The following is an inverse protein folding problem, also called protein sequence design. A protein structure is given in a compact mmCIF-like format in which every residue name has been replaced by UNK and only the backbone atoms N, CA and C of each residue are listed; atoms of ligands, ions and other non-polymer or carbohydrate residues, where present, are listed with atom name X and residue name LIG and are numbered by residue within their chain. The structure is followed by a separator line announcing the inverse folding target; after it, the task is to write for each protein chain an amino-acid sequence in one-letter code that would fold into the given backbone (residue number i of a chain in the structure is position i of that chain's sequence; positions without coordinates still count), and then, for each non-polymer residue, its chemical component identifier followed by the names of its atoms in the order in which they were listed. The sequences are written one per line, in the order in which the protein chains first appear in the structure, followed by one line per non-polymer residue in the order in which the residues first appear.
data_IF_945709757980
#
_entry.id   IF_945709757980
#
_cell.length_a   1.000
_cell.length_b   1.000
_cell.length_c   1.000
_cell.angle_alpha   90.00
_cell.angle_beta   90.00
_cell.angle_gamma   90.00
#
_symmetry.space_group_name_H-M   'P 1'
#
loop_
_entity.id
_entity.type
_entity.pdbx_description
1 polymer ?
#
# COMPACT_ATOMS: atom_id res chain seq x y z
N UNK A 1 7.76 -13.70 0.10
CA UNK A 1 7.24 -14.83 -0.90
C UNK A 1 5.80 -15.17 -0.87
N UNK A 2 4.95 -15.81 0.55
CA UNK A 2 3.70 -15.86 0.37
C UNK A 2 2.79 -14.47 0.41
N UNK A 3 3.22 -13.25 0.70
CA UNK A 3 2.65 -11.71 0.79
C UNK A 3 2.07 -11.16 -0.83
N UNK A 4 3.65 -12.06 -1.84
CA UNK A 4 3.27 -11.26 -2.78
C UNK A 4 2.35 -12.07 -3.69
N UNK A 5 2.17 -13.57 -3.31
CA UNK A 5 0.83 -14.68 -3.92
C UNK A 5 -0.58 -13.46 -3.75
N UNK A 6 -0.49 -13.05 -2.91
CA UNK A 6 -1.98 -12.69 -1.83
C UNK A 6 -2.57 -11.51 -2.40
N UNK A 7 -1.08 -10.68 -3.07
CA UNK A 7 -1.81 -9.42 -3.57
C UNK A 7 -1.77 -9.72 -5.14
N UNK A 8 -1.09 -10.73 -5.68
CA UNK A 8 -1.75 -11.41 -7.24
C UNK A 8 -2.82 -11.46 -7.33
N UNK A 9 -3.59 -12.34 -5.87
CA UNK A 9 -4.80 -13.09 -6.58
C UNK A 9 -6.16 -12.42 -6.08
N UNK A 10 -5.39 -10.64 -5.02
CA UNK A 10 -7.20 -9.78 -5.20
C UNK A 10 -6.98 -9.04 -6.26
N UNK A 11 -6.30 -9.01 -6.66
CA UNK A 11 -6.32 -8.03 -8.69
C UNK A 11 -6.86 -8.74 -9.04
N UNK A 12 -7.05 -9.63 -9.08
CA UNK A 12 -8.29 -10.72 -9.97
C UNK A 12 -9.77 -11.08 -9.30
N UNK A 13 -10.15 -9.91 -8.08
CA UNK A 13 -11.59 -9.50 -7.70
C UNK A 13 -12.07 -8.77 -8.57
N UNK A 14 -13.42 -8.88 -8.80
CA UNK A 14 -14.01 -8.13 -9.60
C UNK A 14 -14.30 -6.23 -8.95
N UNK A 15 -14.07 -5.66 -9.98
CA UNK A 15 -14.25 -4.08 -9.16
C UNK A 15 -15.48 -3.94 -8.43
N UNK A 16 -16.17 -4.57 -7.97
CA UNK A 16 -17.59 -4.88 -7.57
C UNK A 16 -17.91 -5.28 -6.30
N UNK A 17 -17.32 -5.05 -4.94
CA UNK A 17 -18.16 -5.36 -3.68
C UNK A 17 -16.84 -5.14 -2.72
N UNK A 18 -16.77 -4.51 -2.35
CA UNK A 18 -16.29 -4.80 -0.74
C UNK A 18 -16.32 -3.50 0.10
N UNK A 19 -17.89 -3.23 0.68
CA UNK A 19 -17.79 -2.42 1.70
C UNK A 19 -16.94 -2.85 2.93
N UNK A 20 -15.91 -2.20 3.13
CA UNK A 20 -15.41 -1.93 4.34
C UNK A 20 -15.93 -0.67 4.86
N UNK A 21 -16.36 -1.04 6.41
CA UNK A 21 -16.61 0.01 7.17
C UNK A 21 -15.68 0.64 7.66
N UNK A 22 -15.68 2.02 7.67
CA UNK A 22 -14.66 2.32 8.52
C UNK A 22 -14.03 3.65 7.66
N UNK A 23 -13.00 4.31 8.22
CA UNK A 23 -12.10 5.54 7.65
C UNK A 23 -11.40 5.11 6.90
N UNK A 24 -11.36 3.75 6.22
CA UNK A 24 -10.95 2.87 5.20
C UNK A 24 -11.81 3.34 3.95
N UNK A 25 -13.13 3.29 3.75
CA UNK A 25 -14.16 3.87 3.03
C UNK A 25 -14.03 5.00 1.94
N UNK A 26 -13.79 6.18 2.90
CA UNK A 26 -13.36 7.50 2.47
C UNK A 26 -12.26 7.70 1.55
N UNK A 27 -10.92 6.85 2.10
CA UNK A 27 -10.01 7.46 1.73
C UNK A 27 -10.12 6.42 -0.07
N UNK A 28 -10.46 5.01 0.51
CA UNK A 28 -10.22 4.06 -0.86
C UNK A 28 -11.02 5.17 -1.89
N UNK A 29 -12.74 5.57 -0.99
CA UNK A 29 -13.72 5.66 -2.76
C UNK A 29 -12.82 7.16 -3.07
N UNK A 30 -12.03 8.01 -2.59
CA UNK A 30 -11.70 9.38 -3.33
C UNK A 30 -10.18 8.77 -4.36
N UNK A 31 -9.67 7.57 -3.53
CA UNK A 31 -8.45 6.84 -4.39
C UNK A 31 -9.36 6.19 -5.46
N UNK A 32 -10.17 5.68 -5.62
CA UNK A 32 -10.95 5.20 -6.75
C UNK A 32 -11.75 5.92 -7.46
N UNK A 33 -12.26 7.15 -6.99
CA UNK A 33 -12.73 7.70 -7.75
C UNK A 33 -12.16 8.99 -8.66
N UNK A 34 -10.90 9.47 -7.96
CA UNK A 34 -9.89 10.22 -8.69
C UNK A 34 -9.14 9.62 -9.16
N UNK A 35 -8.16 8.58 -8.57
CA UNK A 35 -6.79 8.14 -9.32
C UNK A 35 -6.92 6.83 -9.91
N UNK A 36 -7.72 6.14 -9.79
CA UNK A 36 -8.48 4.95 -10.67
C UNK A 36 -9.34 4.91 -11.56
N UNK A 37 -9.56 6.29 -12.04
CA UNK A 37 -10.73 6.59 -13.14
C UNK A 37 -10.26 6.23 -14.02
N UNK A 38 -10.60 5.49 -15.15
CA UNK A 38 -9.71 5.07 -16.54
C UNK A 38 -9.28 6.43 -17.35
N UNK A 39 -9.58 7.43 -17.33
CA UNK A 39 -9.11 8.46 -17.75
C UNK A 39 -7.58 8.97 -17.19
N UNK A 40 -7.86 8.80 -16.03
CA UNK A 40 -6.15 9.70 -15.27
C UNK A 40 -5.91 7.64 -15.51
N UNK A 41 -5.80 6.93 -15.29
CA UNK A 41 -4.88 6.06 -15.49
C UNK A 41 -4.32 5.98 -17.02
N UNK A 42 -5.47 6.26 -18.14
CA UNK A 42 -5.12 6.34 -19.53
C UNK A 42 -3.72 7.62 -20.12
N UNK A 43 -3.86 8.53 -19.05
CA UNK A 43 -3.06 9.55 -19.10
C UNK A 43 -1.81 9.34 -18.61
N UNK A 44 -1.60 8.19 -17.06
CA UNK A 44 -0.33 8.12 -17.29
C UNK A 44 0.50 6.85 -17.85
N UNK A 45 -0.43 6.12 -18.48
CA UNK A 45 -0.33 5.12 -19.18
C UNK A 45 0.61 6.11 -20.25
N UNK A 46 -0.27 7.28 -21.08
CA UNK A 46 0.21 7.77 -21.69
C UNK A 46 1.78 8.53 -21.65
N UNK A 47 1.87 8.75 -20.57
CA UNK A 47 3.35 10.00 -19.52
C UNK A 47 4.30 8.79 -20.10
N UNK A 48 3.74 7.47 -19.58
CA UNK A 48 5.02 6.58 -19.40
C UNK A 48 5.31 6.10 -20.99
N UNK A 49 4.77 6.06 -22.06
CA UNK A 49 4.67 5.68 -23.44
C UNK A 49 5.35 6.62 -23.96
N UNK A 50 5.45 7.99 -23.79
CA UNK A 50 5.90 9.13 -24.06
C UNK A 50 7.57 9.05 -23.75
N UNK A 51 7.66 9.08 -22.51
CA UNK A 51 8.89 8.56 -21.66
C UNK A 51 10.00 7.79 -22.30
N UNK A 52 9.20 6.49 -22.84
CA UNK A 52 9.73 5.37 -22.96
C UNK A 52 10.25 5.85 -24.68
N UNK A 53 9.05 6.47 -25.76
CA UNK A 53 9.40 6.76 -26.73
C UNK A 53 10.86 7.57 -26.90
N UNK A 54 11.08 8.84 -25.85
CA UNK A 54 11.92 9.79 -25.73
C UNK A 54 13.26 8.87 -25.77
N UNK A 55 13.30 7.99 -24.39
CA UNK A 55 14.60 6.97 -24.24
C UNK A 55 14.74 6.55 -25.24
N UNK A 56 13.79 5.55 -25.96
CA UNK A 56 14.31 5.20 -26.94
C UNK A 56 14.65 5.58 -28.57
N UNK A 57 14.39 6.55 -28.52
CA UNK A 57 15.01 7.47 -29.91
C UNK A 57 15.95 7.94 -29.54
N UNK A 58 16.11 8.62 -28.05
CA UNK A 58 17.61 9.18 -27.85
C UNK A 58 18.98 8.25 -28.00
N UNK A 59 18.76 6.84 -27.71
CA UNK A 59 19.75 5.52 -27.57
C UNK A 59 20.02 5.18 -28.72
N UNK A 60 18.46 5.30 -29.63
CA UNK A 60 18.93 3.99 -30.86
C UNK A 60 18.91 2.70 -30.50
N UNK A 61 17.89 2.11 -29.14
CA UNK A 61 17.21 1.48 -28.65
C UNK A 61 16.16 0.27 -29.84
N UNK A 62 16.78 -0.65 -30.37
CA UNK A 62 16.13 -1.99 -31.03
C UNK A 62 15.04 -2.36 -30.13
N UNK A 63 14.42 -2.67 -30.69
CA UNK A 63 13.27 -3.53 -29.84
C UNK A 63 13.23 -4.80 -29.36
N UNK A 64 14.76 -5.41 -30.17
CA UNK A 64 15.17 -6.74 -29.54
C UNK A 64 16.39 -6.55 -27.71
N UNK A 65 16.43 -5.21 -28.06
CA UNK A 65 17.24 -4.78 -26.68
C UNK A 65 16.63 -4.98 -25.56
N UNK A 66 16.46 -6.13 -24.92
CA UNK A 66 15.70 -6.65 -23.82
C UNK A 66 16.00 -5.46 -22.37
N UNK A 67 17.68 -5.37 -22.94
CA UNK A 67 18.22 -5.12 -21.22
C UNK A 67 17.80 -3.36 -21.48
N UNK A 68 18.47 -2.43 -22.13
CA UNK A 68 18.11 -1.22 -22.25
C UNK A 68 16.25 -0.81 -21.78
N UNK A 69 15.74 -1.95 -22.51
CA UNK A 69 14.30 -1.59 -21.60
C UNK A 69 14.10 -1.70 -20.40
N UNK A 70 14.93 -3.03 -19.67
CA UNK A 70 14.54 -3.09 -18.43
C UNK A 70 14.83 -1.82 -18.22
N UNK A 71 16.62 -1.23 -18.42
CA UNK A 71 16.86 -0.21 -17.23
C UNK A 71 16.15 1.15 -17.49
N UNK A 72 15.18 1.31 -18.66
CA UNK A 72 14.62 2.39 -18.44
C UNK A 72 13.32 2.23 -17.58
N UNK A 73 12.53 0.60 -17.80
CA UNK A 73 11.81 0.67 -16.72
C UNK A 73 11.92 0.78 -15.17
N UNK A 74 12.83 -0.19 -14.98
CA UNK A 74 14.12 0.20 -13.11
C UNK A 74 13.97 1.77 -13.38
N UNK A 75 13.98 2.66 -14.09
CA UNK A 75 14.40 3.87 -13.42
C UNK A 75 13.12 4.77 -13.73
N UNK A 76 12.08 4.07 -14.21
CA UNK A 76 10.41 5.03 -13.86
C UNK A 76 9.65 4.32 -12.74
N UNK A 77 10.00 3.26 -12.19
CA UNK A 77 9.96 2.19 -10.83
C UNK A 77 8.07 2.14 -10.88
N UNK A 78 7.52 2.81 -11.97
CA UNK A 78 6.07 2.49 -11.65
C UNK A 78 5.50 1.57 -13.15
N UNK A 79 6.16 1.28 -13.85
CA UNK A 79 5.48 1.46 -15.53
C UNK A 79 6.08 -0.11 -15.94
N UNK A 80 5.36 -1.27 -16.07
CA UNK A 80 5.42 -2.13 -16.85
C UNK A 80 4.86 -1.98 -18.30
N UNK A 81 6.05 -2.49 -19.00
CA UNK A 81 5.95 -2.77 -20.67
C UNK A 81 5.59 -3.91 -21.03
N UNK A 82 5.24 -4.18 -21.70
CA UNK A 82 5.11 -5.46 -22.95
C UNK A 82 5.48 -4.91 -24.15
N UNK A 83 6.66 -5.35 -24.90
CA UNK A 83 6.92 -5.33 -26.23
C UNK A 83 6.55 -6.85 -27.65
N UNK A 84 5.28 -6.34 -28.36
CA UNK A 84 5.19 -7.31 -29.31
C UNK A 84 6.24 -7.02 -30.38
N UNK A 85 7.18 -8.33 -30.29
CA UNK A 85 8.39 -8.39 -31.70
C UNK A 85 7.31 -8.64 -33.46
N UNK A 86 8.32 -8.16 -34.32
CA UNK A 86 7.57 -9.30 -35.57
C UNK A 86 7.74 -10.58 -35.95
N UNK A 87 8.88 -10.70 -35.00
CA UNK A 87 9.39 -12.26 -34.99
C UNK A 87 9.66 -12.26 -33.40
N UNK A 88 8.84 -13.34 -32.54
CA UNK A 88 9.05 -14.37 -31.41
C UNK A 88 8.44 -13.70 -30.85
N UNK A 89 8.71 -14.27 -29.16
CA UNK A 89 7.72 -13.98 -28.08
C UNK A 89 7.50 -12.44 -27.91
N UNK A 90 6.26 -11.95 -27.47
CA UNK A 90 6.35 -10.50 -26.70
C UNK A 90 6.73 -11.06 -25.32
N UNK A 91 8.00 -9.57 -24.95
CA UNK A 91 8.29 -10.12 -24.00
C UNK A 91 7.88 -9.09 -23.28
N UNK A 92 7.85 -8.66 -21.55
CA UNK A 92 7.67 -8.00 -20.93
C UNK A 92 9.06 -7.58 -19.71
N UNK A 93 8.97 -6.06 -19.54
CA UNK A 93 10.28 -5.24 -18.55
C UNK A 93 9.49 -4.72 -17.88
N UNK A 94 9.73 -4.90 -16.63
CA UNK A 94 8.70 -4.20 -15.95
C UNK A 94 9.42 -4.57 -14.12
N UNK A 95 9.12 -3.54 -13.50
CA UNK A 95 9.44 -4.18 -11.19
C UNK A 95 8.41 -5.48 -11.11
N UNK A 96 7.28 -5.56 -11.79
CA UNK A 96 6.90 -6.84 -11.50
C UNK A 96 6.96 -8.05 -12.95
N UNK A 97 7.46 -8.75 -12.30
CA UNK A 97 8.06 -10.27 -13.59
C UNK A 97 6.70 -10.66 -13.59
N UNK A 98 5.79 -10.74 -14.45
CA UNK A 98 4.44 -11.74 -14.69
C UNK A 98 4.94 -12.63 -16.12
N UNK A 99 6.09 -12.90 -16.18
CA UNK A 99 6.26 -13.62 -17.16
C UNK A 99 5.61 -14.76 -17.56
N UNK A 100 4.54 -15.17 -16.52
CA UNK A 100 3.34 -16.02 -16.78
C UNK A 100 2.19 -15.38 -17.23
N UNK A 101 2.08 -14.66 -17.41
CA UNK A 101 0.64 -13.84 -18.23
C UNK A 101 1.07 -13.69 -20.08
N UNK A 102 1.94 -13.89 -20.23
CA UNK A 102 2.34 -14.22 -21.41
C UNK A 102 1.76 -14.99 -22.32
N UNK A 103 2.05 -15.71 -21.74
CA UNK A 103 2.10 -17.92 -22.48
C UNK A 103 0.57 -17.82 -22.77
N UNK A 104 -0.60 -17.33 -22.73
CA UNK A 104 -1.84 -17.57 -22.81
C UNK A 104 -3.30 -16.61 -22.85
N UNK A 105 -2.75 -15.36 -22.51
CA UNK A 105 -3.55 -14.20 -22.44
C UNK A 105 -3.73 -13.40 -23.64
N UNK A 106 -4.98 -13.48 -23.66
CA UNK A 106 -5.40 -12.12 -24.96
C UNK A 106 -5.44 -10.84 -24.86
N UNK A 107 -5.49 -9.96 -26.11
CA UNK A 107 -5.07 -8.98 -26.58
C UNK A 107 -5.90 -8.02 -25.16
N UNK A 108 -7.66 -8.66 -24.99
CA UNK A 108 -8.65 -7.79 -24.79
C UNK A 108 -8.10 -8.37 -22.80
N UNK A 109 -7.76 -9.28 -22.09
CA UNK A 109 -7.37 -9.95 -20.69
C UNK A 109 -6.23 -9.28 -20.47
N UNK A 110 -5.17 -8.06 -21.53
CA UNK A 110 -4.06 -7.64 -21.54
C UNK A 110 -4.57 -6.19 -21.38
N UNK A 111 -5.71 -5.88 -21.46
CA UNK A 111 -6.89 -4.15 -21.79
C UNK A 111 -7.19 -4.43 -20.81
N UNK A 112 -8.04 -5.58 -19.86
CA UNK A 112 -8.40 -5.38 -18.66
C UNK A 112 -7.95 -5.89 -17.16
N UNK A 113 -6.43 -6.00 -17.32
CA UNK A 113 -5.36 -5.94 -16.59
C UNK A 113 -4.71 -4.03 -16.35
N UNK A 114 -5.33 -2.92 -16.94
CA UNK A 114 -5.36 -1.91 -17.07
C UNK A 114 -4.01 -1.81 -17.72
N UNK A 115 -3.53 -2.46 -19.11
CA UNK A 115 -2.71 -1.87 -20.44
C UNK A 115 -3.59 -1.04 -21.30
N UNK A 116 -2.52 -0.31 -21.77
CA UNK A 116 -2.90 0.82 -22.55
C UNK A 116 -1.76 0.50 -23.58
N UNK A 117 -2.12 0.25 -25.18
CA UNK A 117 -1.67 -0.02 -26.50
C UNK A 117 -0.79 1.35 -26.84
N UNK A 118 -0.01 1.19 -27.66
CA UNK A 118 0.61 2.39 -28.14
C UNK A 118 1.56 1.69 -29.27
N UNK A 119 1.07 2.78 -30.41
CA UNK A 119 3.01 1.75 -31.32
C UNK A 119 4.12 2.89 -31.36
N UNK A 120 5.32 2.31 -31.03
CA UNK A 120 6.81 3.49 -30.26
C UNK A 120 7.21 2.66 -31.49
N UNK A 121 8.04 4.11 -32.32
CA UNK A 121 9.35 3.84 -33.36
C UNK A 121 10.71 3.60 -32.27
N UNK A 122 11.36 2.42 -32.36
CA UNK A 122 12.54 2.09 -32.77
C UNK A 122 13.83 1.83 -32.99
N UNK A 123 14.43 1.55 -32.89
CA UNK A 123 15.76 1.89 -34.27
C UNK A 123 15.49 0.34 -34.86
N UNK A 124 15.41 -0.12 -35.20
CA UNK A 124 14.65 -1.40 -35.98
C UNK A 124 12.93 -1.35 -36.80
N UNK A 125 12.32 -0.57 -36.43
CA UNK A 125 11.08 -0.79 -36.94
C UNK A 125 10.00 0.51 -36.06
N UNK A 126 8.67 0.15 -36.32
CA UNK A 126 7.84 0.41 -35.93
C UNK A 126 7.19 -0.60 -34.85
N UNK A 127 6.95 -1.11 -33.52
CA UNK A 127 6.54 -2.02 -32.69
C UNK A 127 5.03 -1.72 -32.12
N UNK A 128 4.31 -2.29 -31.64
CA UNK A 128 3.09 -2.55 -30.49
C UNK A 128 3.43 -2.97 -29.43
N UNK A 129 3.27 -1.94 -28.24
CA UNK A 129 3.75 -1.89 -27.00
C UNK A 129 2.68 -1.75 -26.03
N UNK A 130 1.64 -2.27 -25.21
CA UNK A 130 0.98 -2.34 -23.97
C UNK A 130 1.89 -1.44 -22.67
N UNK A 131 1.48 -0.69 -22.29
CA UNK A 131 2.12 -0.23 -20.83
C UNK A 131 0.84 0.09 -20.28
N UNK A 132 1.18 -0.52 -18.62
CA UNK A 132 0.58 -0.45 -17.45
C UNK A 132 1.41 0.75 -16.51
N UNK A 133 0.42 1.56 -15.87
CA UNK A 133 0.96 2.03 -14.54
C UNK A 133 0.71 1.62 -13.52
N UNK A 134 1.64 1.01 -12.86
CA UNK A 134 1.69 0.26 -11.54
C UNK A 134 1.76 1.29 -9.92
N UNK A 135 1.46 2.49 -10.26
CA UNK A 135 1.79 3.18 -9.34
C UNK A 135 1.02 3.34 -7.98
N UNK A 136 -0.50 2.66 -8.63
CA UNK A 136 -1.30 2.05 -7.30
C UNK A 136 -1.19 1.50 -6.66
N UNK A 137 -0.48 0.38 -6.97
CA UNK A 137 -0.02 -0.53 -6.08
C UNK A 137 1.05 -0.07 -4.82
N UNK A 138 1.97 1.02 -4.93
CA UNK A 138 2.34 1.66 -4.11
C UNK A 138 1.39 2.80 -3.13
N UNK A 139 0.63 3.50 -3.81
CA UNK A 139 -0.45 4.18 -3.13
C UNK A 139 -0.95 3.36 -2.35
N UNK A 140 -1.73 2.15 -2.43
CA UNK A 140 -2.60 1.46 -1.46
C UNK A 140 -1.14 0.89 -0.42
N UNK A 141 -0.20 0.45 -0.96
CA UNK A 141 0.91 0.03 0.79
C UNK A 141 1.18 1.10 1.19
N UNK A 142 1.69 2.87 1.22
CA UNK A 142 1.94 3.99 1.78
C UNK A 142 0.22 3.79 2.90
N UNK A 143 -0.93 4.20 1.96
CA UNK A 143 -1.93 4.25 2.94
C UNK A 143 -1.80 3.42 4.13
N UNK A 144 -2.09 2.12 3.73
CA UNK A 144 -2.02 0.79 4.73
C UNK A 144 -1.32 1.15 5.52
N UNK A 145 -0.37 1.13 5.34
CA UNK A 145 1.46 1.80 6.15
C UNK A 145 0.91 3.23 7.72
N UNK A 146 0.62 3.72 6.41
CA UNK A 146 -0.02 5.37 7.40
C UNK A 146 -1.12 4.99 8.38
N UNK A 147 -2.12 3.85 7.83
CA UNK A 147 -3.17 3.49 8.75
C UNK A 147 -2.65 3.27 9.88
N UNK A 148 -1.54 2.50 9.48
CA UNK A 148 -1.02 1.14 10.43
C UNK A 148 -0.49 1.93 11.75
N UNK A 149 0.74 3.17 10.86
CA UNK A 149 1.67 3.63 11.99
C UNK A 149 0.75 4.52 12.90
N UNK A 150 -0.89 5.51 12.51
CA UNK A 150 -1.70 6.35 12.93
C UNK A 150 -2.64 5.21 14.01
N UNK A 151 -2.83 3.98 13.96
CA UNK A 151 -3.47 3.16 15.04
C UNK A 151 -2.22 2.93 15.54
N UNK A 152 -1.35 2.76 16.02
CA UNK A 152 0.00 2.39 16.78
C UNK A 152 -0.05 3.80 17.80
N UNK A 153 0.21 4.87 16.88
CA UNK A 153 -0.21 6.08 17.79
C UNK A 153 -0.85 6.62 18.57
N UNK A 154 -1.97 6.14 18.48
CA UNK A 154 -3.32 6.23 18.79
C UNK A 154 -3.30 5.34 19.94
N UNK A 155 -3.13 4.01 20.00
CA UNK A 155 -2.74 3.17 20.85
C UNK A 155 -1.91 3.22 21.51
N UNK A 156 -0.94 3.85 21.60
CA UNK A 156 -0.07 4.39 22.20
C UNK A 156 -0.30 5.45 23.56
N UNK A 157 -0.73 6.39 22.97
CA UNK A 157 -1.30 7.62 23.71
C UNK A 157 -2.65 7.16 24.78
N UNK A 158 -3.49 6.08 24.54
CA UNK A 158 -4.71 5.85 25.45
C UNK A 158 -3.80 5.12 26.12
N UNK A 159 -2.68 3.84 26.30
CA UNK A 159 -1.91 2.86 26.89
C UNK A 159 -1.38 4.08 27.84
N UNK A 160 -0.61 5.71 27.39
CA UNK A 160 0.25 5.76 28.38
C UNK A 160 -0.52 6.35 29.35
N UNK A 161 -1.80 6.98 28.74
CA UNK A 161 -3.03 7.77 29.77
C UNK A 161 -3.49 6.80 30.39
N UNK A 162 -3.58 5.91 30.29
CA UNK A 162 -4.53 5.02 30.94
C UNK A 162 -3.22 4.19 32.35
N UNK A 163 -1.93 4.18 31.54
CA UNK A 163 -0.96 3.59 32.89
C UNK A 163 -0.31 4.74 33.81
N UNK A 164 -0.30 6.04 33.16
CA UNK A 164 -0.34 7.16 34.20
C UNK A 164 -1.56 7.31 34.62
N UNK A 165 -2.80 7.35 34.91
CA UNK A 165 -3.86 7.39 35.60
C UNK A 165 -3.60 6.14 36.59
N UNK A 166 -3.23 4.97 36.52
CA UNK A 166 -2.74 3.79 37.63
C UNK A 166 -2.02 3.77 38.52
N UNK A 167 -1.08 4.39 37.95
CA UNK A 167 0.40 4.92 38.27
C UNK A 167 0.20 6.37 39.52
N UNK A 168 -0.19 6.87 39.28
CA UNK A 168 -1.20 8.21 39.81
C UNK A 168 -2.01 7.44 41.00
N UNK A 169 -2.67 6.44 40.57
CA UNK A 169 -3.47 6.00 42.05
C UNK A 169 -3.17 5.32 42.56
N UNK A 170 -1.76 4.15 42.47
CA UNK A 170 -1.40 3.56 43.18
C UNK A 170 -0.23 4.07 44.21
N UNK A 171 0.08 5.58 43.25
CA UNK A 171 1.09 5.84 44.92
C UNK A 171 0.25 7.18 45.34
N UNK A 172 -0.70 7.32 45.21
CA UNK A 172 -1.82 7.94 46.40
C UNK A 172 -2.02 6.94 47.45
N UNK A 173 -2.65 5.98 47.41
CA UNK A 173 -3.00 4.71 47.96
C UNK A 173 -1.76 4.33 48.69
N UNK A 174 -0.64 4.45 48.18
CA UNK A 174 1.06 4.36 49.11
C UNK A 174 1.04 4.71 49.46
N UNK A 175 1.11 6.00 49.60
CA UNK A 175 1.18 7.45 50.37
C UNK A 175 0.36 7.14 51.59
N UNK A 176 -1.45 7.33 51.51
CA UNK A 176 -2.10 7.14 52.38
C UNK A 176 -2.19 5.88 53.45
N UNK A 177 -1.46 5.14 53.02
CA UNK A 177 -1.26 3.20 53.78
C UNK A 177 0.00 4.01 54.62
N UNK A 178 1.01 4.47 54.49
CA UNK A 178 2.27 5.35 54.84
C UNK A 178 1.61 6.10 56.09
N UNK A 179 1.02 7.29 55.57
CA UNK A 179 0.52 7.87 57.16
C UNK A 179 -0.51 7.25 57.81
N UNK A 180 -1.03 6.53 57.21
CA UNK A 180 -2.00 5.60 57.93
C UNK A 180 -1.32 4.93 58.99
N UNK A 181 -0.54 4.34 58.67
CA UNK A 181 1.03 3.27 59.49
C UNK A 181 1.19 4.40 60.70
N UNK A 182 1.58 5.61 60.14
CA UNK A 182 2.09 6.64 61.11
C UNK A 182 1.52 7.26 61.85
N UNK A 183 -0.27 7.20 61.97
CA UNK A 183 -0.91 7.97 62.15
C UNK A 183 -2.69 7.58 62.98
N UNK A 184 -2.35 6.17 63.03
CA UNK A 184 -3.46 5.22 63.04
C UNK A 184 -4.95 6.15 62.40
N UNK A 185 -4.96 6.27 61.06
CA UNK A 185 -5.90 6.98 60.30
C UNK A 185 -6.70 6.11 59.56
N UNK A 186 -7.69 5.88 58.96
CA UNK A 186 -8.16 5.55 57.77
C UNK A 186 -7.69 5.90 56.86
N UNK A 187 -7.45 5.13 55.64
CA UNK A 187 -7.19 5.19 54.48
C UNK A 187 -8.46 5.44 53.68
N UNK A 188 -8.49 6.37 52.63
CA UNK A 188 -9.88 7.42 51.86
C UNK A 188 -10.14 5.81 50.41
N UNK A 189 -11.33 5.24 50.68
CA UNK A 189 -11.83 4.32 49.75
C UNK A 189 -11.92 4.66 48.28
N UNK A 190 -11.66 5.08 47.51
CA UNK A 190 -12.20 5.55 45.76
C UNK A 190 -12.05 4.79 45.39
N UNK A 191 -13.13 4.67 44.58
CA UNK A 191 -13.67 3.59 43.46
C UNK A 191 -14.38 2.59 43.61
N UNK A 192 -14.46 1.40 43.04
CA UNK A 192 -14.85 0.47 42.95
C UNK A 192 -14.59 -1.13 42.61
N UNK A 193 -12.94 -0.24 42.32
CA UNK A 193 -12.06 -1.85 41.64
C UNK A 193 -11.49 -2.44 42.92
N UNK A 194 -10.29 -3.33 42.56
CA UNK A 194 -9.75 -4.28 43.47
C UNK A 194 -8.87 -3.29 44.10
N UNK A 195 -8.30 -2.29 43.39
CA UNK A 195 -7.75 -1.44 45.19
C UNK A 195 -8.63 -0.63 45.84
N UNK A 196 -9.83 -0.13 45.59
CA UNK A 196 -10.24 0.37 46.38
C UNK A 196 -10.96 -0.89 47.63
N UNK A 197 -11.10 -2.50 46.98
CA UNK A 197 -11.05 -3.60 48.41
C UNK A 197 -9.95 -3.65 48.99
N UNK A 198 -8.92 -3.33 48.19
CA UNK A 198 -7.54 -3.35 49.22
C UNK A 198 -7.57 -2.43 50.10
N UNK A 199 -8.01 -1.33 49.93
CA UNK A 199 -8.01 -0.27 50.89
C UNK A 199 -8.82 -0.08 51.78
N UNK A 200 -10.08 -0.87 51.73
CA UNK A 200 -10.93 -1.30 52.44
C UNK A 200 -10.76 -2.53 53.70
N UNK A 201 -9.84 -3.40 53.38
CA UNK A 201 -9.33 -4.30 53.82
C UNK A 201 -8.34 -3.90 54.82
N UNK A 202 -7.70 -2.88 54.67
CA UNK A 202 -6.45 -2.66 55.73
C UNK A 202 -7.08 -1.89 56.53
N UNK A 203 -8.25 -0.94 56.64
CA UNK A 203 -9.06 -0.13 57.65
C UNK A 203 -9.48 -1.06 58.85
#
# INVERSE_FOLDING_TARGET
MALIDQCAHDLRAPRGAGRGRGIDALGTAAIDRWYLSDDAVAARNLEHARSLQEYVSARGVSSRDTLAIEQWSRGEKKANVIVYQAEGDPYEAGSWGTSELLDDTSQSDIADLGYSFFTLQFADGEYRVAVCDYSEAWLYSYVSFGALVLGFVIYSFIAFGFTRRLTRRVTRLSEAVGAAGALNRTIPVVGTDELARLAASVN
#
